data_IF_161727380733
#
_entry.id   IF_161727380733
#
_cell.length_a   1.000
_cell.length_b   1.000
_cell.length_c   1.000
_cell.angle_alpha   90.00
_cell.angle_beta   90.00
_cell.angle_gamma   90.00
#
_symmetry.space_group_name_H-M   'P 1'
#
loop_
_entity.id
_entity.type
_entity.pdbx_description
1 polymer ?
#
# COMPACT_ATOMS: atom_id res chain seq x y z
N UNK A 1 -13.42 38.79 -1.88
CA UNK A 1 -14.96 38.82 -2.27
C UNK A 1 -15.61 37.49 -0.88
N UNK A 2 -16.78 38.67 -0.25
CA UNK A 2 -17.41 37.93 0.81
C UNK A 2 -17.92 35.92 0.68
N UNK A 3 -18.54 36.04 -0.76
CA UNK A 3 -18.98 34.81 -1.12
C UNK A 3 -18.02 33.39 -1.19
N UNK A 4 -16.54 33.92 -1.19
CA UNK A 4 -15.76 32.81 -1.31
C UNK A 4 -15.35 32.04 0.30
N UNK A 5 -15.31 33.57 1.00
CA UNK A 5 -14.83 32.83 2.39
C UNK A 5 -16.27 32.18 2.69
N UNK A 6 -17.77 32.35 2.30
CA UNK A 6 -18.50 31.65 2.84
C UNK A 6 -18.99 30.21 2.35
N UNK A 7 -18.47 30.29 0.84
CA UNK A 7 -18.00 28.64 0.88
C UNK A 7 -17.12 28.24 1.36
N UNK A 8 -15.79 28.38 1.44
CA UNK A 8 -15.28 27.70 2.51
C UNK A 8 -15.71 27.27 3.87
N UNK A 9 -16.09 28.08 4.72
CA UNK A 9 -16.91 27.70 5.50
C UNK A 9 -18.01 26.99 5.70
N UNK A 10 -18.64 27.02 4.89
CA UNK A 10 -19.73 25.78 4.48
C UNK A 10 -19.24 24.43 4.12
N UNK A 11 -18.08 24.35 3.35
CA UNK A 11 -17.18 22.87 3.22
C UNK A 11 -16.58 22.63 4.50
N UNK A 12 -16.42 23.43 4.93
CA UNK A 12 -15.78 23.31 6.82
C UNK A 12 -16.32 22.47 7.26
N UNK A 13 -17.79 23.09 7.82
CA UNK A 13 -18.70 22.79 8.01
C UNK A 13 -19.54 21.33 8.04
N UNK A 14 -19.55 21.03 6.30
CA UNK A 14 -19.81 19.80 5.92
C UNK A 14 -18.74 18.61 6.26
N UNK A 15 -17.29 19.34 5.57
CA UNK A 15 -16.27 18.24 5.89
C UNK A 15 -16.13 17.67 7.42
N UNK A 16 -16.58 18.58 8.77
CA UNK A 16 -16.51 18.18 9.89
C UNK A 16 -17.81 17.28 10.24
N UNK A 17 -18.98 18.02 9.78
CA UNK A 17 -20.21 17.05 9.88
C UNK A 17 -19.92 15.35 9.65
N UNK A 18 -19.10 15.22 8.95
CA UNK A 18 -18.96 13.61 8.34
C UNK A 18 -18.02 12.97 8.99
N UNK A 19 -17.12 11.86 8.44
CA UNK A 19 -16.65 10.94 8.52
C UNK A 19 -15.18 10.97 7.18
N UNK A 20 -13.92 10.28 7.38
CA UNK A 20 -12.89 10.18 6.57
C UNK A 20 -13.45 9.55 5.16
N UNK A 21 -14.57 9.00 4.95
CA UNK A 21 -15.38 8.66 3.38
C UNK A 21 -15.93 9.83 2.62
N UNK A 22 -16.44 10.16 4.10
CA UNK A 22 -17.35 11.43 3.16
C UNK A 22 -16.58 12.80 3.05
N UNK A 23 -15.73 12.96 3.97
CA UNK A 23 -14.17 13.73 3.71
C UNK A 23 -13.81 13.59 1.94
N UNK A 24 -13.40 12.27 2.06
CA UNK A 24 -13.14 11.60 0.12
C UNK A 24 -13.89 11.83 -0.54
N UNK A 25 -15.00 12.29 -0.88
CA UNK A 25 -16.25 12.29 -1.30
C UNK A 25 -16.65 14.05 -1.86
N UNK A 26 -16.62 14.73 -0.41
CA UNK A 26 -16.53 16.27 -0.51
C UNK A 26 -14.81 16.59 -1.55
N UNK A 27 -13.72 15.78 -1.24
CA UNK A 27 -12.63 16.23 -1.90
C UNK A 27 -12.59 15.69 -3.28
N UNK A 28 -13.58 14.63 -4.05
CA UNK A 28 -13.48 14.45 -5.43
C UNK A 28 -14.39 15.50 -6.00
N UNK A 29 -15.55 15.77 -5.25
CA UNK A 29 -16.12 16.72 -6.37
C UNK A 29 -16.09 17.76 -6.02
N UNK A 30 -15.51 18.48 -5.06
CA UNK A 30 -14.39 19.89 -5.65
C UNK A 30 -13.35 19.93 -6.85
N UNK A 31 -12.96 18.70 -7.02
CA UNK A 31 -11.65 18.78 -7.99
C UNK A 31 -12.73 18.54 -9.12
N UNK A 32 -13.84 17.73 -8.91
CA UNK A 32 -14.86 17.77 -10.14
C UNK A 32 -15.00 19.68 -10.78
N UNK A 33 -15.82 20.07 -9.69
CA UNK A 33 -16.37 21.13 -9.80
C UNK A 33 -15.27 22.35 -10.52
N UNK A 34 -13.65 22.49 -10.08
CA UNK A 34 -12.14 22.43 -10.81
C UNK A 34 -12.12 23.19 -12.00
N UNK A 35 -12.27 20.95 -12.44
CA UNK A 35 -12.33 20.86 -13.95
C UNK A 35 -13.55 21.29 -14.61
N UNK A 36 -15.14 21.64 -14.00
CA UNK A 36 -16.06 21.81 -14.61
C UNK A 36 -16.06 23.56 -15.02
N UNK A 37 -15.01 23.99 -14.14
CA UNK A 37 -14.90 25.38 -14.18
C UNK A 37 -13.42 25.87 -14.94
N UNK A 38 -12.99 25.22 -15.28
CA UNK A 38 -11.75 25.50 -15.96
C UNK A 38 -12.11 25.73 -17.15
N UNK A 39 -10.83 26.67 -18.21
CA UNK A 39 -10.95 27.08 -19.50
C UNK A 39 -10.72 25.92 -20.47
N UNK A 40 -11.06 25.99 -22.20
CA UNK A 40 -11.15 24.89 -22.76
C UNK A 40 -9.37 24.72 -23.56
N UNK A 41 -8.63 25.51 -22.87
CA UNK A 41 -7.61 26.17 -23.60
C UNK A 41 -6.44 24.57 -23.56
N UNK A 42 -6.12 24.66 -22.17
CA UNK A 42 -5.98 23.73 -21.89
C UNK A 42 -5.43 22.11 -21.76
N UNK A 43 -6.65 21.77 -22.29
CA UNK A 43 -7.57 20.27 -22.72
C UNK A 43 -7.12 19.64 -23.91
N UNK A 44 -6.88 20.48 -25.29
CA UNK A 44 -6.77 20.07 -26.24
C UNK A 44 -5.07 19.74 -26.90
N UNK A 45 -3.94 20.19 -25.66
CA UNK A 45 -2.70 19.92 -26.27
C UNK A 45 -2.64 18.32 -26.19
N UNK A 46 -2.95 17.56 -25.15
CA UNK A 46 -2.64 16.65 -24.43
C UNK A 46 -2.66 15.44 -25.22
N UNK A 47 -3.56 15.11 -26.10
CA UNK A 47 -5.00 13.84 -26.63
C UNK A 47 -4.19 13.58 -27.99
N UNK A 48 -2.60 13.91 -28.81
CA UNK A 48 -2.57 13.50 -30.07
C UNK A 48 -1.13 12.99 -30.04
N UNK A 49 -0.64 11.68 -30.11
CA UNK A 49 0.26 10.73 -30.29
C UNK A 49 -0.34 9.70 -30.35
N UNK A 50 0.50 8.40 -31.20
CA UNK A 50 0.54 7.08 -31.10
C UNK A 50 1.03 6.46 -29.57
N UNK A 51 -0.69 5.88 -29.06
CA UNK A 51 -0.33 5.07 -27.79
C UNK A 51 -0.25 3.62 -27.91
N UNK A 52 0.88 2.80 -28.16
CA UNK A 52 0.81 1.39 -27.38
C UNK A 52 0.47 1.36 -26.01
N UNK A 53 -0.06 0.38 -26.35
CA UNK A 53 -0.72 -0.29 -25.64
C UNK A 53 0.52 -1.45 -24.37
N UNK A 54 0.65 -0.14 -23.27
CA UNK A 54 2.01 -0.61 -22.43
C UNK A 54 1.43 -1.99 -21.86
N UNK A 55 2.20 -3.49 -21.96
CA UNK A 55 1.70 -4.61 -21.65
C UNK A 55 2.98 -5.29 -20.76
N UNK A 56 4.03 -4.43 -21.03
CA UNK A 56 5.29 -4.93 -20.32
C UNK A 56 6.05 -4.42 -19.53
N UNK A 57 6.50 -4.71 -17.84
CA UNK A 57 7.18 -3.51 -17.25
C UNK A 57 8.38 -3.47 -17.54
N UNK A 58 9.03 -4.12 -18.90
CA UNK A 58 10.10 -3.61 -19.28
C UNK A 58 10.39 -3.02 -20.60
N UNK A 59 9.15 -2.77 -21.03
CA UNK A 59 8.46 -1.94 -22.73
C UNK A 59 7.60 -0.59 -21.69
N UNK A 60 8.18 0.29 -21.38
CA UNK A 60 7.54 1.24 -20.41
C UNK A 60 8.59 2.49 -20.92
N UNK A 61 7.80 3.67 -20.48
CA UNK A 61 8.23 5.23 -19.66
C UNK A 61 9.32 5.04 -19.30
N UNK A 62 9.33 4.08 -18.22
CA UNK A 62 10.67 4.13 -17.12
C UNK A 62 11.85 3.72 -17.78
N UNK A 63 11.85 2.57 -19.07
CA UNK A 63 13.74 3.07 -20.03
C UNK A 63 14.15 3.97 -20.39
N UNK A 64 13.14 4.74 -20.81
CA UNK A 64 13.22 5.95 -21.73
C UNK A 64 13.63 7.02 -20.42
N UNK A 65 13.07 7.05 -19.65
CA UNK A 65 13.45 8.33 -18.43
C UNK A 65 14.46 7.70 -17.57
N UNK A 66 15.19 7.01 -17.72
CA UNK A 66 16.57 6.16 -16.84
C UNK A 66 16.97 5.40 -17.64
N UNK A 67 17.23 5.82 -19.11
CA UNK A 67 18.02 4.95 -19.78
C UNK A 67 18.73 3.87 -19.53
N UNK A 68 17.57 3.01 -19.05
CA UNK A 68 18.37 1.57 -18.77
C UNK A 68 17.08 0.62 -19.31
N UNK A 69 17.70 -0.89 -19.50
CA UNK A 69 16.69 -1.83 -20.46
C UNK A 69 16.35 -2.77 -19.35
N UNK A 70 16.56 -2.54 -17.70
CA UNK A 70 15.87 -3.13 -16.53
C UNK A 70 14.51 -2.74 -16.53
N UNK A 71 13.65 -3.70 -15.99
CA UNK A 71 12.18 -3.18 -15.03
C UNK A 71 13.06 -2.06 -14.18
N UNK A 72 11.76 -1.50 -13.39
CA UNK A 72 11.81 -0.44 -12.46
C UNK A 72 12.15 -1.28 -11.05
N UNK A 73 12.25 -2.32 -10.57
CA UNK A 73 12.71 -2.89 -9.51
C UNK A 73 13.66 -3.28 -9.61
N UNK A 74 14.05 -4.15 -10.43
CA UNK A 74 15.51 -4.52 -10.46
C UNK A 74 17.02 -3.39 -10.68
N UNK A 75 15.98 -1.90 -10.94
CA UNK A 75 16.67 -1.09 -11.74
C UNK A 75 16.79 -0.03 -10.31
N UNK A 76 16.28 0.05 -9.31
CA UNK A 76 15.92 0.87 -8.27
C UNK A 76 17.04 0.14 -7.16
N UNK A 77 16.70 -1.65 -7.31
CA UNK A 77 17.56 -2.17 -6.16
C UNK A 77 19.19 -1.88 -6.58
N UNK A 78 19.85 -1.26 -8.00
CA UNK A 78 21.00 -0.60 -7.82
C UNK A 78 20.81 0.48 -7.60
N UNK A 79 20.35 1.49 -7.23
CA UNK A 79 20.50 2.78 -6.53
C UNK A 79 20.31 3.13 -5.24
N UNK A 80 21.28 3.15 -4.61
CA UNK A 80 21.29 3.20 -3.15
C UNK A 80 20.81 4.79 -2.22
N UNK A 81 20.22 5.62 -2.95
CA UNK A 81 19.93 6.95 -2.35
C UNK A 81 18.48 6.27 -2.99
N UNK A 82 17.86 6.06 -4.01
CA UNK A 82 16.84 5.74 -3.83
C UNK A 82 16.05 4.27 -3.33
N UNK A 83 17.28 3.74 -3.00
CA UNK A 83 16.66 2.45 -2.15
C UNK A 83 16.36 3.18 -0.49
N UNK A 84 17.45 3.91 -0.06
CA UNK A 84 17.48 4.74 0.96
C UNK A 84 15.89 5.52 1.74
N UNK A 85 15.44 6.75 0.58
CA UNK A 85 14.26 7.03 0.38
C UNK A 85 13.38 5.90 0.31
N UNK A 86 13.16 4.58 -0.23
CA UNK A 86 11.97 3.73 -0.54
C UNK A 86 12.09 2.91 0.93
N UNK A 87 12.91 2.53 1.60
CA UNK A 87 12.95 2.12 2.92
C UNK A 87 12.06 3.23 4.21
N UNK A 88 12.72 4.60 3.93
CA UNK A 88 11.56 5.82 4.46
C UNK A 88 10.21 5.71 4.21
N UNK A 89 9.92 5.53 2.80
CA UNK A 89 8.73 5.46 2.46
C UNK A 89 7.52 4.53 2.91
N UNK A 90 8.63 3.28 3.19
CA UNK A 90 7.79 2.01 3.54
C UNK A 90 7.48 2.09 5.09
N UNK A 91 8.10 3.19 5.85
CA UNK A 91 7.37 3.17 7.34
C UNK A 91 6.35 3.74 7.51
N UNK A 92 5.79 4.53 6.15
CA UNK A 92 4.20 5.44 6.61
C UNK A 92 3.45 4.31 6.59
N UNK A 93 2.78 4.09 7.36
CA UNK A 93 1.78 2.96 7.55
C UNK A 93 -0.11 3.65 7.01
N UNK A 94 -0.72 3.20 5.91
CA UNK A 94 -1.86 3.63 5.46
C UNK A 94 -2.11 3.28 6.73
N UNK A 95 -3.52 4.75 6.70
CA UNK A 95 -5.17 4.25 7.84
C UNK A 95 -6.28 5.18 6.68
N UNK A 96 -7.39 3.66 7.34
CA UNK A 96 -7.93 2.76 8.09
C UNK A 96 -6.81 1.61 6.99
N UNK A 97 -6.95 0.21 7.87
CA UNK A 97 -5.98 -0.70 7.16
C UNK A 97 -7.68 -1.76 7.20
N UNK A 98 -7.40 -2.60 6.20
CA UNK A 98 -8.45 -3.70 6.00
C UNK A 98 -8.92 -5.07 7.21
N UNK A 99 -8.44 -4.81 8.29
CA UNK A 99 -8.46 -5.29 9.19
C UNK A 99 -9.82 -4.64 10.32
N UNK A 100 -10.11 -3.48 9.98
CA UNK A 100 -11.44 -2.61 10.20
C UNK A 100 -12.64 -3.21 9.72
N UNK A 101 -12.62 -3.92 8.55
CA UNK A 101 -13.66 -4.52 8.14
C UNK A 101 -13.86 -6.31 8.00
N UNK A 102 -12.13 -6.69 7.73
CA UNK A 102 -12.39 -8.08 7.80
C UNK A 102 -12.44 -9.00 8.83
N UNK A 103 -13.70 -9.53 8.77
CA UNK A 103 -14.00 -10.41 9.90
C UNK A 103 -13.38 -11.89 10.11
N UNK A 104 -12.37 -11.59 10.86
CA UNK A 104 -11.35 -12.29 10.65
C UNK A 104 -11.96 -14.13 11.51
N UNK A 105 -12.80 -13.34 12.73
CA UNK A 105 -13.07 -14.93 13.17
C UNK A 105 -13.85 -15.56 12.13
N UNK A 106 -15.16 -14.65 11.68
CA UNK A 106 -15.72 -15.63 11.00
C UNK A 106 -15.49 -16.22 9.75
N UNK A 107 -14.27 -15.93 8.87
CA UNK A 107 -13.30 -16.30 7.76
C UNK A 107 -12.48 -17.95 8.36
N UNK A 108 -12.32 -17.47 9.52
CA UNK A 108 -11.48 -18.78 10.00
C UNK A 108 -11.84 -19.80 10.49
N UNK A 109 -13.29 -19.77 11.01
CA UNK A 109 -14.12 -21.04 11.22
C UNK A 109 -13.88 -21.41 13.04
N UNK A 110 -13.52 -23.24 11.91
CA UNK A 110 -13.08 -23.99 12.83
C UNK A 110 -11.26 -24.35 12.33
N UNK A 111 -10.49 -23.77 11.73
CA UNK A 111 -9.52 -23.76 11.61
C UNK A 111 -8.43 -24.31 12.67
N UNK A 112 -8.15 -24.89 12.78
CA UNK A 112 -6.63 -25.37 14.19
C UNK A 112 -5.30 -24.57 13.49
N UNK A 113 -4.64 -24.28 14.73
CA UNK A 113 -3.67 -23.67 14.74
C UNK A 113 -2.28 -25.38 14.76
N UNK A 114 -3.29 -26.36 15.16
CA UNK A 114 -1.98 -27.40 15.57
C UNK A 114 -1.96 -27.97 14.34
N UNK A 115 -1.05 -28.92 14.29
CA UNK A 115 0.25 -29.02 15.36
C UNK A 115 1.33 -27.33 15.16
N UNK A 116 1.67 -26.69 14.34
CA UNK A 116 2.13 -25.81 14.31
C UNK A 116 1.91 -24.90 13.10
N UNK A 117 0.46 -24.50 12.60
CA UNK A 117 0.47 -24.15 11.36
C UNK A 117 0.29 -22.39 11.28
N UNK A 118 0.32 -22.04 10.00
CA UNK A 118 0.50 -20.62 10.03
C UNK A 118 -1.11 -20.12 9.60
N UNK A 119 -1.20 -18.95 10.86
CA UNK A 119 -2.32 -18.08 10.92
C UNK A 119 -2.08 -17.05 9.22
N UNK A 120 -1.03 -16.47 8.89
CA UNK A 120 -0.43 -15.19 8.39
C UNK A 120 0.56 -15.63 7.73
N UNK A 121 0.66 -15.01 6.17
CA UNK A 121 2.12 -15.01 5.81
C UNK A 121 1.78 -13.77 5.11
N UNK A 122 2.58 -12.92 5.00
CA UNK A 122 2.69 -11.66 4.75
C UNK A 122 3.73 -11.46 3.41
N UNK A 123 2.82 -11.92 2.02
CA UNK A 123 4.09 -11.67 1.25
C UNK A 123 4.24 -10.46 0.64
N UNK A 124 5.80 -10.07 0.63
CA UNK A 124 6.27 -8.89 0.53
C UNK A 124 5.64 -7.66 0.91
N UNK A 125 5.46 -8.15 2.51
CA UNK A 125 4.90 -7.69 3.47
C UNK A 125 5.72 -6.48 4.04
N UNK A 126 7.06 -6.14 3.53
CA UNK A 126 7.71 -4.46 3.77
C UNK A 126 7.81 -4.39 5.45
N UNK A 127 7.61 -3.68 5.86
CA UNK A 127 7.86 -3.15 7.47
C UNK A 127 7.10 -4.18 8.34
N UNK A 128 6.07 -4.89 7.64
CA UNK A 128 5.21 -5.59 8.59
C UNK A 128 4.36 -4.87 9.44
N UNK A 129 3.64 -3.80 8.96
CA UNK A 129 2.37 -3.03 9.54
C UNK A 129 1.14 -4.38 9.59
N UNK A 130 0.74 -5.01 8.25
CA UNK A 130 -0.21 -5.71 8.75
C UNK A 130 -0.34 -6.91 9.70
N UNK A 131 0.78 -7.41 9.82
CA UNK A 131 1.31 -8.55 11.18
C UNK A 131 1.27 -7.78 12.07
N UNK A 132 1.60 -6.60 12.36
CA UNK A 132 1.57 -6.15 13.54
C UNK A 132 0.17 -6.10 14.32
N UNK A 133 -0.87 -5.39 13.01
CA UNK A 133 -2.31 -4.48 13.23
C UNK A 133 -2.56 -6.07 13.66
N UNK A 134 -2.13 -7.43 13.05
CA UNK A 134 -3.13 -8.35 13.21
C UNK A 134 -2.78 -9.25 14.55
N UNK A 135 -1.48 -9.16 15.38
CA UNK A 135 -1.50 -9.58 16.29
C UNK A 135 -1.73 -8.47 17.61
N UNK A 136 -1.82 -7.20 17.23
CA UNK A 136 -2.81 -6.20 18.27
C UNK A 136 -3.86 -6.01 18.31
N UNK A 137 -4.60 -6.55 17.27
CA UNK A 137 -6.48 -6.51 17.37
C UNK A 137 -6.73 -8.11 17.41
N UNK A 138 -5.86 -8.76 17.62
CA UNK A 138 -6.08 -10.05 17.64
C UNK A 138 -4.78 -11.32 18.63
N UNK A 139 -4.76 -10.88 19.77
CA UNK A 139 -3.40 -11.38 20.05
C UNK A 139 -3.52 -12.51 20.84
N UNK A 140 -4.72 -13.19 21.21
CA UNK A 140 -5.11 -14.51 21.35
C UNK A 140 -4.91 -15.41 20.34
N UNK A 141 -5.47 -14.84 18.98
CA UNK A 141 -5.99 -15.94 17.71
C UNK A 141 -3.94 -17.02 17.67
N UNK A 142 -4.42 -18.25 18.10
CA UNK A 142 -3.20 -19.02 17.58
C UNK A 142 -2.72 -19.19 16.02
N UNK A 143 -1.28 -19.52 16.12
CA UNK A 143 -0.88 -20.25 14.79
C UNK A 143 0.43 -19.01 14.45
N UNK A 144 1.41 -19.43 13.53
CA UNK A 144 2.05 -18.84 13.36
C UNK A 144 1.77 -17.51 12.47
N UNK A 145 2.40 -16.12 12.49
CA UNK A 145 2.15 -14.70 11.36
C UNK A 145 3.86 -14.96 11.39
N UNK A 146 3.54 -15.12 9.83
CA UNK A 146 5.27 -14.33 9.16
C UNK A 146 4.89 -13.66 8.25
N UNK A 147 5.86 -13.11 8.58
CA UNK A 147 6.61 -11.52 7.40
C UNK A 147 7.58 -12.04 6.12
N UNK A 148 7.20 -12.04 5.49
CA UNK A 148 7.84 -12.67 4.06
C UNK A 148 8.66 -11.50 3.05
N UNK A 149 10.18 -11.29 3.27
CA UNK A 149 10.22 -9.83 2.33
C UNK A 149 11.53 -10.37 2.09
N UNK A 150 12.06 -9.59 0.89
CA UNK A 150 13.72 -9.45 0.65
C UNK A 150 14.92 -9.77 1.90
N UNK A 151 15.66 -9.63 1.59
CA UNK A 151 16.77 -9.94 3.25
C UNK A 151 17.25 -8.32 3.66
N UNK A 152 17.24 -7.42 2.53
CA UNK A 152 17.65 -6.18 3.23
C UNK A 152 16.00 -5.13 3.52
N UNK A 153 15.07 -5.62 3.46
CA UNK A 153 13.50 -5.16 3.76
C UNK A 153 13.33 -5.50 5.67
N UNK A 154 13.43 -6.99 5.22
CA UNK A 154 13.36 -7.48 6.88
C UNK A 154 14.78 -7.34 7.78
N UNK A 155 15.86 -6.85 7.19
CA UNK A 155 16.56 -6.42 8.46
C UNK A 155 16.21 -4.89 8.75
N UNK A 156 15.93 -4.42 7.77
CA UNK A 156 15.14 -2.59 8.22
C UNK A 156 14.39 -2.74 8.69
N UNK A 157 13.18 -3.55 8.68
CA UNK A 157 11.83 -3.85 9.65
C UNK A 157 12.51 -3.91 10.98
N UNK A 158 13.27 -5.57 11.41
CA UNK A 158 13.60 -5.60 12.53
C UNK A 158 14.46 -4.19 13.34
N UNK A 159 15.20 -3.29 12.78
CA UNK A 159 15.39 -2.11 13.26
C UNK A 159 14.84 -1.04 13.51
N UNK A 160 13.59 -0.97 13.21
CA UNK A 160 12.48 -0.18 13.43
C UNK A 160 11.36 -0.72 14.49
N UNK A 161 11.15 -1.90 14.20
CA UNK A 161 10.10 -2.19 15.51
C UNK A 161 10.53 -3.89 15.87
N UNK A 162 10.88 -4.20 17.17
CA UNK A 162 10.97 -5.68 17.13
C UNK A 162 9.58 -6.24 16.78
N UNK A 163 9.59 -7.76 15.85
CA UNK A 163 8.69 -8.26 15.26
C UNK A 163 8.51 -9.53 16.43
N UNK A 164 7.76 -9.10 17.67
CA UNK A 164 7.71 -9.72 19.10
C UNK A 164 6.23 -10.30 18.64
N UNK A 165 6.28 -11.99 18.39
CA UNK A 165 5.12 -13.23 17.81
C UNK A 165 4.96 -12.84 16.61
N UNK A 166 5.98 -12.67 15.54
CA UNK A 166 5.98 -12.17 14.28
C UNK A 166 7.64 -13.20 13.54
N UNK A 167 7.33 -13.57 12.55
CA UNK A 167 8.94 -14.25 12.34
C UNK A 167 8.93 -13.55 11.04
N UNK A 168 10.23 -13.37 11.11
CA UNK A 168 10.88 -13.04 9.65
C UNK A 168 11.20 -13.83 8.78
N UNK A 169 11.15 -14.18 7.88
CA UNK A 169 11.56 -14.97 6.70
C UNK A 169 11.76 -14.67 5.35
N UNK A 170 12.98 -14.73 4.82
CA UNK A 170 13.46 -14.30 3.78
C UNK A 170 12.94 -15.29 2.57
N UNK A 171 12.26 -14.06 1.64
CA UNK A 171 11.61 -15.45 0.69
C UNK A 171 11.17 -14.14 -0.86
N UNK A 172 11.52 -14.89 -2.31
CA UNK A 172 11.08 -14.23 -3.39
C UNK A 172 10.27 -14.68 -3.85
N UNK A 173 9.16 -13.85 -3.91
CA UNK A 173 7.50 -14.35 -4.21
C UNK A 173 7.79 -14.68 -5.51
N UNK A 174 8.97 -14.49 -6.38
CA UNK A 174 8.95 -15.10 -8.14
C UNK A 174 9.19 -16.70 -7.59
N UNK A 175 9.49 -17.35 -6.62
CA UNK A 175 9.67 -18.48 -6.26
C UNK A 175 8.78 -19.12 -5.87
N UNK A 176 8.81 -20.45 -5.97
CA UNK A 176 7.34 -21.40 -4.91
C UNK A 176 7.29 -20.71 -3.45
N UNK A 177 6.09 -20.48 -2.48
CA UNK A 177 5.47 -20.30 -1.40
C UNK A 177 6.38 -21.49 -0.55
N UNK A 178 6.93 -21.32 0.18
CA UNK A 178 7.64 -22.47 1.01
C UNK A 178 7.14 -22.30 2.16
N UNK A 179 6.06 -21.58 2.84
CA UNK A 179 4.92 -22.06 3.96
C UNK A 179 3.71 -22.69 3.08
N UNK A 180 3.69 -24.16 3.63
CA UNK A 180 2.11 -24.63 3.30
C UNK A 180 0.76 -24.55 4.37
N UNK A 181 -0.38 -24.58 3.41
CA UNK A 181 -1.21 -25.00 4.42
C UNK A 181 -1.90 -23.56 5.51
N UNK A 182 -1.12 -22.16 5.14
CA UNK A 182 -1.51 -20.86 5.70
C UNK A 182 -3.41 -21.45 5.62
N UNK A 183 -4.24 -20.51 6.80
CA UNK A 183 -5.38 -20.19 6.66
C UNK A 183 -5.96 -19.64 5.66
#
# INVERSE_FOLDING_TARGET
METVAAIKTLIQQLAQSTDQFGRAEINDALRELQYSLETPFDTVMRMSLDYPDIVDAKDTAFQKAFNTDQDCFHWLATQPTRIANFKVLLTDERTPNFLSMFPLEKELGSWSAEPEKALFVDIGGGMGHACIRLREKYPNQPGRVILQDLPPVLQAAQATQPLSGIESMPHNFHTPQPVQGAS
#
